data_IF_366401745168
#
_entry.id   IF_366401745168
#
_cell.length_a   1.000
_cell.length_b   1.000
_cell.length_c   1.000
_cell.angle_alpha   90.00
_cell.angle_beta   90.00
_cell.angle_gamma   90.00
#
_symmetry.space_group_name_H-M   'P 1'
#
loop_
_entity.id
_entity.type
_entity.pdbx_description
1 polymer ?
#
# COMPACT_ATOMS: atom_id res chain seq x y z
N UNK A 1 -6.16 -16.75 -0.74
CA UNK A 1 -6.88 -14.98 -0.55
C UNK A 1 -6.96 -13.99 -1.31
N UNK A 2 -7.99 -13.83 -1.74
CA UNK A 2 -7.90 -12.88 -2.80
C UNK A 2 -7.31 -11.33 -2.92
N UNK A 3 -7.46 -11.18 -3.89
CA UNK A 3 -7.45 -9.42 -4.41
C UNK A 3 -8.76 -8.89 -3.70
N UNK A 4 -8.28 -7.59 -3.26
CA UNK A 4 -9.77 -6.59 -3.46
C UNK A 4 -9.80 -5.58 -4.31
N UNK A 5 -10.56 -5.68 -5.56
CA UNK A 5 -10.39 -4.16 -6.48
C UNK A 5 -11.62 -3.17 -6.15
N UNK A 6 -11.28 -2.01 -6.09
CA UNK A 6 -12.34 -0.83 -6.08
C UNK A 6 -12.14 -0.07 -6.56
N UNK A 7 -11.01 0.07 -7.52
CA UNK A 7 -11.32 1.00 -8.73
C UNK A 7 -12.60 1.22 -9.19
N UNK A 8 -12.94 2.21 -9.61
CA UNK A 8 -14.38 2.78 -10.57
C UNK A 8 -15.27 2.51 -9.68
N UNK A 9 -15.29 1.80 -8.28
CA UNK A 9 -16.44 1.32 -7.87
C UNK A 9 -17.11 2.78 -6.86
N UNK A 10 -18.39 3.24 -6.22
CA UNK A 10 -18.48 3.92 -5.19
C UNK A 10 -18.41 4.87 -3.95
N UNK A 11 -16.99 3.25 -3.76
CA UNK A 11 -16.84 3.62 -1.74
C UNK A 11 -15.68 4.14 -2.03
N UNK A 12 -15.83 5.69 -1.08
CA UNK A 12 -15.18 6.10 -0.55
C UNK A 12 -13.83 6.39 0.68
N UNK A 13 -14.09 5.44 1.18
CA UNK A 13 -13.41 4.90 2.34
C UNK A 13 -13.38 3.24 2.77
N UNK A 14 -11.76 2.60 2.75
CA UNK A 14 -11.92 1.44 3.15
C UNK A 14 -12.56 1.04 5.03
N UNK A 15 -13.38 0.27 4.38
CA UNK A 15 -14.02 -0.47 6.02
C UNK A 15 -12.94 -0.83 7.21
N UNK A 16 -13.64 -0.86 7.86
CA UNK A 16 -12.61 -1.68 9.36
C UNK A 16 -11.94 -3.22 9.30
N UNK A 17 -11.12 -3.66 9.37
CA UNK A 17 -10.82 -4.99 9.49
C UNK A 17 -10.53 -6.02 8.17
N UNK A 18 -10.51 -4.74 7.29
CA UNK A 18 -9.95 -5.52 5.42
C UNK A 18 -8.65 -6.28 5.65
N UNK A 19 -9.49 -7.66 5.11
CA UNK A 19 -8.27 -8.54 4.92
C UNK A 19 -8.36 -9.22 3.81
N UNK A 20 -6.94 -8.82 3.29
CA UNK A 20 -7.05 -9.37 1.72
C UNK A 20 -5.47 -9.13 1.21
N UNK A 21 -5.37 -10.36 0.03
CA UNK A 21 -3.65 -10.24 -0.12
C UNK A 21 -3.04 -9.21 -1.06
N UNK A 22 -4.19 -8.29 -1.82
CA UNK A 22 -3.81 -6.85 -2.97
C UNK A 22 -4.87 -6.23 -2.55
N UNK A 23 -4.46 -4.98 -2.92
CA UNK A 23 -5.54 -3.78 -2.62
C UNK A 23 -5.37 -3.07 -3.65
N UNK A 24 -6.39 -2.65 -4.54
CA UNK A 24 -6.23 -2.06 -5.94
C UNK A 24 -7.30 -0.73 -5.21
N UNK A 25 -6.62 0.17 -5.62
CA UNK A 25 -7.33 1.88 -5.21
C UNK A 25 -7.39 2.96 -6.19
N UNK A 26 -8.66 3.30 -6.56
CA UNK A 26 -8.58 4.81 -7.43
C UNK A 26 -7.76 6.14 -5.55
N UNK A 27 -6.70 6.60 -5.95
CA UNK A 27 -5.86 7.05 -4.62
C UNK A 27 -6.81 8.46 -4.49
N UNK A 28 -7.67 9.26 -5.70
CA UNK A 28 -8.35 10.51 -5.48
C UNK A 28 -9.61 10.29 -5.04
N UNK A 29 -9.81 8.93 -4.43
CA UNK A 29 -11.40 8.57 -4.42
C UNK A 29 -11.88 8.29 -3.01
N UNK A 30 -10.19 7.67 -2.07
CA UNK A 30 -10.61 6.74 -1.12
C UNK A 30 -10.09 8.17 0.03
N UNK A 31 -10.22 8.55 1.02
CA UNK A 31 -10.22 9.27 2.10
C UNK A 31 -9.08 9.06 3.01
N UNK A 32 -9.57 8.02 3.18
CA UNK A 32 -8.75 7.40 4.52
C UNK A 32 -7.60 6.59 4.72
N UNK A 33 -6.90 7.09 3.34
CA UNK A 33 -5.63 6.37 3.05
C UNK A 33 -4.51 7.98 2.97
N UNK A 34 -3.58 7.42 3.24
CA UNK A 34 -2.27 8.36 2.33
C UNK A 34 -1.89 7.36 1.08
N UNK A 35 -0.97 8.05 0.20
CA UNK A 35 -0.44 7.43 -0.98
C UNK A 35 0.50 8.13 -1.65
N UNK A 36 1.17 7.87 -1.63
CA UNK A 36 2.86 7.76 -2.98
C UNK A 36 2.48 7.25 -4.61
N UNK A 37 2.10 7.73 -5.41
CA UNK A 37 2.37 7.75 -6.99
C UNK A 37 3.98 7.63 -7.59
N UNK A 38 4.43 7.06 -8.21
CA UNK A 38 5.87 6.73 -8.73
C UNK A 38 7.03 6.14 -8.23
N UNK A 39 6.59 5.20 -7.37
CA UNK A 39 7.38 4.35 -6.18
C UNK A 39 7.86 3.23 -6.82
N UNK A 40 9.59 3.30 -6.85
CA UNK A 40 10.34 2.18 -7.94
C UNK A 40 10.19 1.45 -8.72
N UNK A 41 11.13 1.18 -9.60
CA UNK A 41 11.25 1.15 -10.75
C UNK A 41 10.10 0.85 -11.78
N UNK A 42 9.01 0.15 -11.58
CA UNK A 42 7.40 0.32 -11.91
C UNK A 42 6.68 1.32 -11.61
N UNK A 43 6.83 2.29 -10.95
CA UNK A 43 6.31 3.46 -10.54
C UNK A 43 5.23 2.98 -10.37
N UNK A 44 5.52 2.33 -9.38
CA UNK A 44 3.95 1.79 -8.61
C UNK A 44 3.30 3.18 -7.59
N UNK A 45 1.74 2.77 -7.45
CA UNK A 45 1.37 3.60 -6.17
C UNK A 45 1.66 2.50 -4.81
N UNK A 46 1.94 3.52 -3.67
CA UNK A 46 2.05 3.08 -2.68
C UNK A 46 1.30 3.27 -1.57
N UNK A 47 0.11 3.03 -1.00
CA UNK A 47 -0.91 3.30 -0.22
C UNK A 47 -0.57 2.82 1.13
N UNK A 48 -0.75 3.77 2.04
CA UNK A 48 -1.42 3.25 3.57
C UNK A 48 -2.73 3.92 4.15
N UNK A 49 -2.96 2.65 4.23
CA UNK A 49 -4.50 2.02 4.67
C UNK A 49 -5.20 2.10 6.14
N UNK A 50 -5.76 3.03 6.81
CA UNK A 50 -5.88 2.63 8.32
C UNK A 50 -7.06 1.56 8.46
N UNK A 51 -7.14 0.54 9.08
CA UNK A 51 -8.01 -0.60 9.00
C UNK A 51 -8.70 -0.58 10.00
N UNK A 52 -8.84 0.60 10.66
CA UNK A 52 -9.37 0.56 12.25
C UNK A 52 -8.31 0.17 13.67
N UNK A 53 -7.44 -0.50 13.42
CA UNK A 53 -6.26 -0.93 14.31
C UNK A 53 -5.32 -0.70 14.37
N UNK A 54 -4.44 -0.81 12.68
CA UNK A 54 -3.20 -0.33 12.68
C UNK A 54 -3.42 -0.09 10.54
N UNK A 55 -2.10 0.28 10.53
CA UNK A 55 -1.91 0.73 9.04
C UNK A 55 -1.54 -0.34 8.18
N UNK A 56 -1.76 -0.61 7.34
CA UNK A 56 -1.36 -1.23 6.17
C UNK A 56 -0.72 -0.92 5.19
N UNK A 57 0.32 -0.94 4.37
CA UNK A 57 0.60 -0.58 3.00
C UNK A 57 0.14 -1.72 2.11
N UNK A 58 -0.34 -1.24 0.73
CA UNK A 58 -0.69 -1.52 -0.30
C UNK A 58 0.33 -1.57 -1.20
N UNK A 59 0.90 -2.41 -2.17
CA UNK A 59 1.49 -2.44 -3.19
C UNK A 59 1.86 -3.33 -4.64
N UNK A 60 0.54 -3.43 -5.56
CA UNK A 60 0.37 -4.15 -5.76
C UNK A 60 -0.23 -5.30 -5.53
N UNK A 61 0.35 -6.26 -5.39
CA UNK A 61 -0.02 -7.89 -4.63
C UNK A 61 0.63 -7.88 -3.46
N UNK A 62 0.62 -6.25 -2.37
CA UNK A 62 1.49 -6.65 -1.73
C UNK A 62 -0.17 -5.96 0.02
N UNK A 63 -0.29 -6.50 0.62
CA UNK A 63 -1.12 -5.52 1.74
C UNK A 63 -0.74 -6.12 3.13
N UNK A 64 -0.01 -5.77 3.67
CA UNK A 64 0.32 -6.22 5.03
C UNK A 64 1.05 -4.56 6.33
N UNK A 65 1.19 -4.87 7.04
CA UNK A 65 1.97 -4.22 7.99
C UNK A 65 3.46 -3.04 7.43
N UNK A 66 3.97 -2.32 7.87
CA UNK A 66 4.90 -1.41 7.26
C UNK A 66 6.37 -2.35 7.39
N UNK A 67 6.61 -3.14 8.59
CA UNK A 67 7.49 -3.94 8.81
C UNK A 67 7.71 -5.21 8.00
N UNK A 68 5.98 -5.69 7.36
CA UNK A 68 6.26 -6.77 6.35
C UNK A 68 6.52 -6.14 5.27
N UNK A 69 6.10 -5.19 4.84
CA UNK A 69 6.56 -4.76 3.66
C UNK A 69 7.80 -4.43 3.19
N UNK A 70 8.65 -3.66 4.42
CA UNK A 70 10.08 -3.57 4.26
C UNK A 70 10.68 -5.09 4.09
N UNK A 71 10.65 -6.16 4.79
CA UNK A 71 11.04 -7.38 4.51
C UNK A 71 10.42 -8.07 2.87
N UNK A 72 9.14 -7.87 2.85
CA UNK A 72 8.98 -8.06 1.33
C UNK A 72 10.04 -7.81 0.38
N UNK A 73 10.17 -6.37 0.17
CA UNK A 73 10.94 -5.52 -0.07
C UNK A 73 12.61 -6.10 -0.52
N UNK A 74 12.66 -5.71 1.14
CA UNK A 74 14.20 -6.83 0.91
C UNK A 74 14.12 -7.53 0.18
N UNK A 75 13.41 -8.87 0.28
CA UNK A 75 13.31 -9.88 -0.25
C UNK A 75 13.52 -9.73 -2.06
N UNK A 76 12.99 -8.98 -2.31
CA UNK A 76 12.91 -8.78 -3.91
C UNK A 76 14.10 -7.22 -4.84
N UNK A 77 14.42 -7.04 -3.97
CA UNK A 77 15.20 -5.76 -4.17
C UNK A 77 16.14 -5.56 -3.27
N UNK A 78 17.58 -4.78 -4.01
CA UNK A 78 18.50 -4.90 -3.54
C UNK A 78 18.88 -2.97 -3.63
N UNK A 79 19.85 -2.59 -2.43
CA UNK A 79 20.57 -1.31 -2.68
C UNK A 79 19.60 -0.49 -2.66
N UNK A 80 19.80 0.98 -3.29
CA UNK A 80 19.37 2.27 -3.92
C UNK A 80 17.62 1.87 -4.07
N UNK A 81 17.27 0.85 -4.72
CA UNK A 81 15.85 0.42 -5.28
C UNK A 81 15.39 -0.06 -3.97
N UNK A 82 15.66 -1.01 -3.04
CA UNK A 82 14.98 -1.55 -2.04
C UNK A 82 14.64 0.09 -0.90
N UNK A 83 15.75 0.95 -1.01
CA UNK A 83 15.49 1.65 0.00
C UNK A 83 14.70 2.88 -0.21
N UNK A 84 14.68 3.14 -1.73
CA UNK A 84 13.40 4.22 -2.14
C UNK A 84 12.18 3.71 -1.65
N UNK A 85 12.00 2.45 -2.35
CA UNK A 85 10.80 1.79 -1.37
C UNK A 85 10.32 1.62 -0.25
N UNK A 86 10.90 1.45 0.40
CA UNK A 86 10.83 1.47 2.68
C UNK A 86 10.76 3.00 2.71
N UNK A 87 11.62 3.60 2.19
CA UNK A 87 11.27 5.34 1.99
C UNK A 87 9.99 6.05 2.15
N UNK A 88 9.43 5.37 0.78
CA UNK A 88 8.34 5.91 0.25
C UNK A 88 6.91 5.51 1.06
N UNK A 89 7.15 4.32 1.31
CA UNK A 89 6.06 3.61 2.04
C UNK A 89 5.75 4.17 3.68
N UNK A 90 7.37 4.57 4.12
CA UNK A 90 7.58 5.45 5.65
C UNK A 90 6.55 6.70 5.71
N UNK A 91 7.09 7.60 4.17
CA UNK A 91 6.25 8.90 3.97
C UNK A 91 5.28 9.00 4.10
N UNK A 92 4.32 7.46 3.84
CA UNK A 92 2.73 7.63 3.93
C UNK A 92 2.28 7.29 5.03
N UNK A 93 3.50 6.74 6.23
CA UNK A 93 2.54 6.54 7.69
C UNK A 93 2.79 7.90 8.52
N UNK A 94 3.62 8.54 7.77
CA UNK A 94 4.29 9.70 8.70
C UNK A 94 3.07 11.10 9.42
#
# INVERSE_FOLDING_TARGET
>A
MGGLDLRGTSITALPENVCCRSLYLDPERISNIAYRKGCGRSGRTIFAAWTGKEIHIAAGCFFDTLDAFERAVDGEYTGKAADAYKQAARECVA
#
